data_IF_101031279366
#
_entry.id   IF_101031279366
#
_cell.length_a   1.000
_cell.length_b   1.000
_cell.length_c   1.000
_cell.angle_alpha   90.00
_cell.angle_beta   90.00
_cell.angle_gamma   90.00
#
_symmetry.space_group_name_H-M   'P 1'
#
loop_
_entity.id
_entity.type
_entity.pdbx_description
1 polymer ?
#
# COMPACT_ATOMS: atom_id res chain seq x y z
N UNK A 1 -24.25 -17.19 -6.23
CA UNK A 1 -23.22 -16.77 -5.35
C UNK A 1 -21.54 -16.62 -5.51
N UNK A 2 -21.37 -15.49 -6.41
CA UNK A 2 -20.02 -16.01 -7.10
C UNK A 2 -19.57 -14.42 -7.31
N UNK A 3 -20.63 -13.18 -7.08
CA UNK A 3 -19.89 -11.95 -7.23
C UNK A 3 -19.31 -11.35 -6.49
N UNK A 4 -19.52 -11.30 -5.03
CA UNK A 4 -19.42 -11.13 -3.64
C UNK A 4 -17.51 -10.82 -3.75
N UNK A 5 -16.79 -12.29 -3.99
CA UNK A 5 -15.76 -12.74 -4.01
C UNK A 5 -15.35 -11.76 -4.88
N UNK A 6 -15.44 -11.69 -5.97
CA UNK A 6 -14.71 -10.88 -7.05
C UNK A 6 -14.69 -9.09 -6.85
N UNK A 7 -15.09 -8.84 -6.05
CA UNK A 7 -15.82 -7.26 -5.60
C UNK A 7 -14.41 -7.40 -4.88
N UNK A 8 -14.63 -7.81 -3.68
CA UNK A 8 -13.53 -7.81 -2.66
C UNK A 8 -11.90 -7.92 -3.25
N UNK A 9 -11.57 -9.14 -3.46
CA UNK A 9 -10.79 -8.98 -4.19
C UNK A 9 -9.82 -7.70 -5.12
N UNK A 10 -11.22 -7.23 -6.03
CA UNK A 10 -10.65 -6.33 -6.54
C UNK A 10 -10.73 -5.19 -6.03
N UNK A 11 -11.19 -4.94 -5.21
CA UNK A 11 -11.01 -3.54 -3.88
C UNK A 11 -10.05 -3.59 -3.16
N UNK A 12 -9.31 -5.07 -2.45
CA UNK A 12 -7.80 -5.45 -1.63
C UNK A 12 -6.46 -5.18 -2.75
N UNK A 13 -6.91 -5.92 -4.30
CA UNK A 13 -5.90 -5.05 -4.86
C UNK A 13 -5.53 -3.70 -5.45
N UNK A 14 -6.97 -3.02 -5.44
CA UNK A 14 -6.89 -1.39 -5.57
C UNK A 14 -6.60 -0.91 -4.24
N UNK A 15 -7.05 -0.91 -2.95
CA UNK A 15 -6.36 -0.89 -2.21
C UNK A 15 -4.69 -0.94 -2.09
N UNK A 16 -3.89 -2.01 -2.12
CA UNK A 16 -2.60 -1.94 -2.43
C UNK A 16 -2.22 -1.40 -3.48
N UNK A 17 -2.45 -1.23 -5.22
CA UNK A 17 -2.19 -0.42 -5.48
C UNK A 17 -1.93 1.16 -5.61
N UNK A 18 -2.92 1.62 -5.13
CA UNK A 18 -3.53 2.79 -4.42
C UNK A 18 -2.52 3.45 -3.40
N UNK A 19 -2.03 2.55 -2.39
CA UNK A 19 -1.53 2.84 -1.34
C UNK A 19 0.34 2.68 -1.53
N UNK A 20 0.75 2.05 -2.78
CA UNK A 20 2.12 1.55 -3.12
C UNK A 20 2.01 2.84 -3.91
N UNK A 21 1.06 3.38 -4.82
CA UNK A 21 1.12 4.80 -5.34
C UNK A 21 1.20 5.53 -4.98
N UNK A 22 0.28 5.90 -3.88
CA UNK A 22 0.29 7.22 -2.69
C UNK A 22 1.59 7.21 -2.02
N UNK A 23 1.99 6.20 -1.49
CA UNK A 23 3.82 6.07 -0.92
C UNK A 23 4.59 6.84 -1.98
N UNK A 24 4.47 6.35 -3.32
CA UNK A 24 5.81 6.50 -3.80
C UNK A 24 5.88 7.74 -4.60
N UNK A 25 4.35 8.58 -5.03
CA UNK A 25 4.28 9.72 -5.43
C UNK A 25 4.42 11.40 -3.85
N UNK A 26 4.32 10.43 -2.99
CA UNK A 26 4.46 10.98 -1.79
C UNK A 26 5.77 11.40 -1.26
N UNK A 27 6.86 10.15 -1.60
CA UNK A 27 8.39 9.92 -1.41
C UNK A 27 8.92 11.44 -2.69
N UNK A 28 8.47 11.04 -3.94
CA UNK A 28 9.19 11.39 -5.07
C UNK A 28 8.41 13.37 -4.69
N UNK A 29 7.42 13.37 -4.10
CA UNK A 29 6.97 15.20 -4.21
C UNK A 29 8.14 15.34 -3.00
N UNK A 30 8.46 14.88 -1.78
CA UNK A 30 8.86 15.11 -1.07
C UNK A 30 10.65 15.44 -1.25
N UNK A 31 10.83 14.49 -1.86
CA UNK A 31 12.46 13.76 -2.69
C UNK A 31 12.62 15.32 -3.40
N UNK A 32 11.47 15.30 -3.90
CA UNK A 32 12.27 16.94 -5.06
C UNK A 32 11.67 18.38 -4.21
N UNK A 33 11.18 18.64 -3.10
CA UNK A 33 10.87 19.62 -3.04
C UNK A 33 11.65 19.44 -1.39
N UNK A 34 12.48 18.69 -0.51
CA UNK A 34 13.23 19.12 0.84
C UNK A 34 14.41 18.31 0.84
N UNK A 35 14.75 17.73 -0.39
CA UNK A 35 16.21 16.64 -0.55
C UNK A 35 16.73 16.65 -2.29
N UNK A 36 16.02 17.99 -2.84
CA UNK A 36 16.83 18.25 -3.85
C UNK A 36 16.69 17.09 -4.94
N UNK A 37 15.65 16.54 -5.40
CA UNK A 37 15.54 15.44 -5.87
C UNK A 37 16.75 13.93 -5.33
N UNK A 38 16.99 13.78 -4.17
CA UNK A 38 17.65 12.50 -3.40
C UNK A 38 16.59 11.46 -3.66
N UNK A 39 17.12 10.60 -3.87
CA UNK A 39 16.24 8.96 -3.71
C UNK A 39 15.97 8.01 -2.39
N UNK A 40 16.62 8.81 -1.40
CA UNK A 40 16.20 8.73 0.02
C UNK A 40 15.06 8.65 0.46
N UNK A 41 14.33 9.34 -0.26
CA UNK A 41 12.65 9.59 0.80
C UNK A 41 12.14 8.90 -0.46
N UNK A 42 12.43 8.39 -1.66
CA UNK A 42 11.43 7.25 -2.33
C UNK A 42 11.87 6.14 -1.98
N UNK A 43 13.06 5.43 -1.32
CA UNK A 43 13.27 3.85 -0.13
C UNK A 43 12.52 4.61 1.07
N UNK A 44 12.11 5.21 1.79
CA UNK A 44 11.51 5.37 2.90
C UNK A 44 10.39 5.27 2.48
N UNK A 45 9.61 6.10 1.67
CA UNK A 45 8.17 5.48 0.92
C UNK A 45 8.07 4.03 0.87
N UNK A 46 9.03 3.23 0.03
CA UNK A 46 8.96 2.02 -0.27
C UNK A 46 9.07 0.89 1.24
N UNK A 47 10.00 1.30 1.86
CA UNK A 47 9.54 0.79 3.20
C UNK A 47 8.27 1.13 4.04
N UNK A 48 8.02 2.18 3.87
CA UNK A 48 6.71 2.64 4.81
C UNK A 48 5.28 1.52 3.76
N UNK A 49 5.30 1.61 2.28
CA UNK A 49 4.62 0.86 1.55
C UNK A 49 4.77 -0.67 1.75
N UNK A 50 5.87 -1.44 2.28
CA UNK A 50 6.24 -2.75 2.65
C UNK A 50 5.03 -2.85 3.92
N UNK A 51 5.66 -2.36 4.17
CA UNK A 51 4.87 -2.02 6.31
C UNK A 51 3.34 -2.24 6.06
N UNK A 52 2.96 -1.31 5.55
CA UNK A 52 1.42 -1.03 5.40
C UNK A 52 0.95 -2.12 4.45
N UNK A 53 1.59 -3.11 3.38
CA UNK A 53 0.83 -4.33 2.80
C UNK A 53 1.22 -5.31 3.99
N UNK A 54 2.13 -5.08 4.42
CA UNK A 54 2.19 -6.58 5.85
C UNK A 54 1.50 -6.35 6.78
N UNK A 55 1.12 -4.90 7.06
CA UNK A 55 -0.35 -4.78 8.10
C UNK A 55 -1.48 -5.22 7.61
N UNK A 56 -1.91 -4.72 6.69
CA UNK A 56 -3.35 -4.82 6.07
C UNK A 56 -3.16 -6.41 5.25
N UNK A 57 -2.43 -7.34 4.81
CA UNK A 57 -2.13 -8.74 5.52
C UNK A 57 -2.35 -9.28 6.31
N UNK A 58 -2.22 -8.75 7.28
CA UNK A 58 -2.39 -9.51 8.67
C UNK A 58 -3.46 -9.30 9.09
N UNK A 59 -4.31 -8.12 8.97
CA UNK A 59 -5.66 -7.68 9.22
C UNK A 59 -6.63 -8.32 8.54
N UNK A 60 -6.91 -8.70 7.24
CA UNK A 60 -7.67 -9.50 6.32
C UNK A 60 -7.83 -11.01 6.78
N UNK A 61 -5.82 -11.22 6.83
CA UNK A 61 -5.87 -12.67 7.43
C UNK A 61 -6.61 -12.59 8.63
N UNK A 62 -7.09 -12.14 9.73
CA UNK A 62 -7.87 -12.36 10.89
C UNK A 62 -9.44 -12.42 10.68
N UNK A 63 -9.53 -11.38 9.71
CA UNK A 63 -11.03 -11.27 9.30
C UNK A 63 -11.45 -12.86 8.48
N UNK A 64 -10.35 -13.21 7.49
CA UNK A 64 -10.81 -14.76 7.33
C UNK A 64 -10.87 -15.43 8.03
N UNK A 65 -10.25 -15.89 9.04
CA UNK A 65 -10.54 -17.06 9.96
C UNK A 65 -11.59 -17.03 10.53
N UNK A 66 -13.06 -18.00 10.46
CA UNK A 66 -14.02 -17.76 11.61
C UNK A 66 -13.81 -18.34 12.73
N UNK A 67 -14.47 -17.79 13.69
CA UNK A 67 -14.32 -18.11 15.14
C UNK A 67 -14.30 -19.37 14.88
#
# INVERSE_FOLDING_TARGET
>A
MMTVFNNLSVLRAWLYFSSIFTCLALGDIIGEHFFDGSRIPWFIALVASCVINWNLSAHIKKLSRPA
#
